data_IF_538551032107
#
_entry.id   IF_538551032107
#
_cell.length_a   1.000
_cell.length_b   1.000
_cell.length_c   1.000
_cell.angle_alpha   90.00
_cell.angle_beta   90.00
_cell.angle_gamma   90.00
#
_symmetry.space_group_name_H-M   'P 1'
#
loop_
_entity.id
_entity.type
_entity.pdbx_description
1 polymer ?
#
# COMPACT_ATOMS: atom_id res chain seq x y z
N UNK A 1 16.87 13.41 -9.48
CA UNK A 1 14.98 13.17 -9.79
C UNK A 1 14.67 14.77 -9.35
N UNK A 2 15.18 15.82 -9.13
CA UNK A 2 14.50 16.93 -9.06
C UNK A 2 15.04 18.19 -9.76
N UNK A 3 15.95 17.74 -10.74
CA UNK A 3 16.33 19.13 -11.73
C UNK A 3 14.97 19.23 -12.68
N UNK A 4 14.98 20.51 -12.56
CA UNK A 4 13.11 21.25 -12.64
C UNK A 4 13.40 22.02 -14.13
N UNK A 5 12.70 21.68 -15.04
CA UNK A 5 12.72 22.45 -16.58
C UNK A 5 11.20 22.55 -16.91
N UNK A 6 11.12 23.92 -16.54
CA UNK A 6 9.52 24.53 -16.34
C UNK A 6 9.46 24.70 -18.38
N UNK A 7 9.85 24.68 -19.14
CA UNK A 7 10.30 24.50 -20.30
C UNK A 7 9.43 22.71 -21.07
N UNK A 8 9.89 21.67 -20.58
CA UNK A 8 9.32 20.56 -20.70
C UNK A 8 8.05 20.29 -19.43
N UNK A 9 7.44 20.98 -18.24
CA UNK A 9 6.70 21.17 -17.73
C UNK A 9 5.13 20.19 -18.49
N UNK A 10 4.29 19.44 -18.20
CA UNK A 10 3.61 18.54 -18.25
C UNK A 10 3.42 17.65 -19.95
N UNK A 11 4.90 17.39 -20.49
CA UNK A 11 5.14 17.20 -21.67
C UNK A 11 4.45 15.43 -21.62
N UNK A 12 4.19 15.18 -22.87
CA UNK A 12 3.36 13.71 -22.96
C UNK A 12 4.57 12.88 -23.05
N UNK A 13 4.03 11.44 -22.78
CA UNK A 13 5.13 10.33 -22.71
C UNK A 13 6.02 10.31 -23.88
N UNK A 14 7.26 10.51 -24.15
CA UNK A 14 8.38 10.50 -24.53
C UNK A 14 9.85 8.90 -24.34
N UNK A 15 10.32 8.57 -25.16
CA UNK A 15 11.50 7.52 -25.01
C UNK A 15 12.72 8.19 -24.12
N UNK A 16 12.66 9.58 -24.05
CA UNK A 16 13.43 10.43 -22.97
C UNK A 16 12.42 10.49 -21.33
N UNK A 17 11.33 10.53 -21.12
CA UNK A 17 10.50 11.11 -20.03
C UNK A 17 9.23 9.56 -20.77
N UNK A 18 9.26 8.15 -20.24
CA UNK A 18 8.23 7.28 -19.89
C UNK A 18 7.16 7.56 -20.16
N UNK A 19 7.05 8.28 -18.24
CA UNK A 19 5.02 8.58 -18.24
C UNK A 19 5.35 10.02 -18.70
N UNK A 20 5.54 10.54 -19.29
CA UNK A 20 6.39 11.95 -18.98
C UNK A 20 6.77 13.00 -18.01
N UNK A 21 6.35 14.04 -17.88
CA UNK A 21 7.14 14.92 -17.06
C UNK A 21 5.89 15.21 -15.93
N UNK A 22 6.33 15.68 -14.80
CA UNK A 22 5.12 16.38 -13.90
C UNK A 22 5.43 17.96 -14.36
N UNK A 23 4.45 19.13 -13.50
CA UNK A 23 4.25 19.83 -13.85
C UNK A 23 5.08 21.21 -13.27
N UNK A 24 6.21 20.98 -13.00
CA UNK A 24 7.51 21.11 -12.71
C UNK A 24 8.67 20.63 -14.01
N UNK A 25 8.16 19.73 -14.85
CA UNK A 25 9.17 19.64 -15.86
C UNK A 25 10.00 18.46 -15.22
N UNK A 26 9.60 17.74 -14.13
CA UNK A 26 10.66 16.08 -13.83
C UNK A 26 10.42 15.30 -14.25
N UNK A 27 11.08 14.12 -14.62
CA UNK A 27 10.44 12.52 -14.96
C UNK A 27 9.23 11.67 -13.71
N UNK A 28 8.23 11.71 -14.62
CA UNK A 28 7.57 10.89 -13.53
C UNK A 28 7.39 9.78 -13.14
N UNK A 29 8.25 8.95 -13.80
CA UNK A 29 8.61 7.34 -13.71
C UNK A 29 9.63 7.29 -12.84
N UNK A 30 10.74 8.03 -12.39
CA UNK A 30 11.46 8.04 -11.21
C UNK A 30 11.11 8.37 -9.84
N UNK A 31 9.69 9.59 -9.87
CA UNK A 31 9.04 9.75 -9.29
C UNK A 31 8.03 8.84 -8.71
N UNK A 32 7.34 8.08 -9.31
CA UNK A 32 6.55 7.06 -8.92
C UNK A 32 7.04 5.56 -8.55
N UNK A 33 8.55 5.42 -9.10
CA UNK A 33 9.69 4.67 -8.15
C UNK A 33 10.26 4.90 -7.34
N UNK A 34 10.56 5.75 -6.72
CA UNK A 34 11.04 6.77 -5.52
C UNK A 34 9.62 6.51 -4.38
N UNK A 35 8.67 7.03 -4.42
CA UNK A 35 7.28 7.16 -4.17
C UNK A 35 6.40 5.62 -3.92
N UNK A 36 6.96 4.37 -4.64
CA UNK A 36 6.35 3.33 -4.58
C UNK A 36 7.30 2.54 -3.14
N UNK A 37 8.89 2.80 -3.75
CA UNK A 37 9.37 2.19 -2.12
C UNK A 37 8.94 2.18 -0.97
N UNK A 38 8.20 3.58 -0.60
CA UNK A 38 7.71 3.70 0.55
C UNK A 38 6.50 2.90 0.86
N UNK A 39 5.38 2.87 -0.40
CA UNK A 39 4.05 2.90 0.21
C UNK A 39 4.20 1.21 0.17
N UNK A 40 4.87 0.49 -0.94
CA UNK A 40 5.30 -1.06 -0.93
C UNK A 40 5.93 -1.45 0.62
N UNK A 41 6.73 -0.93 1.33
CA UNK A 41 7.50 -1.70 2.38
C UNK A 41 6.40 -1.35 3.83
N UNK A 42 5.60 -0.17 3.75
CA UNK A 42 4.51 0.40 4.55
C UNK A 42 3.08 -1.01 4.42
N UNK A 43 2.85 -0.83 3.72
CA UNK A 43 1.53 -2.42 2.82
C UNK A 43 2.56 -3.25 2.77
N UNK A 44 3.40 -4.02 3.29
CA UNK A 44 4.07 -5.30 3.17
C UNK A 44 3.97 -5.32 4.88
N UNK A 45 4.59 -4.40 5.75
CA UNK A 45 4.76 -4.46 7.08
C UNK A 45 3.48 -4.40 8.10
N UNK A 46 2.10 -3.94 7.25
CA UNK A 46 0.86 -3.79 8.40
C UNK A 46 0.42 -5.11 8.15
N UNK A 47 0.47 -5.54 6.29
CA UNK A 47 0.00 -6.96 6.17
C UNK A 47 0.68 -8.36 6.90
N UNK A 48 1.94 -7.81 7.09
CA UNK A 48 2.57 -9.22 7.98
C UNK A 48 1.81 -9.11 9.69
N UNK A 49 1.89 -8.11 9.81
CA UNK A 49 1.47 -7.81 11.77
C UNK A 49 0.40 -8.05 11.95
N UNK A 50 -1.23 -7.65 10.59
CA UNK A 50 -2.05 -8.33 10.83
C UNK A 50 -2.94 -9.49 11.03
N UNK A 51 -1.86 -10.15 9.80
CA UNK A 51 -2.02 -11.56 9.43
C UNK A 51 -1.07 -12.20 10.79
N UNK A 52 -0.27 -11.97 11.54
CA UNK A 52 0.42 -12.84 12.73
C UNK A 52 -0.60 -12.81 13.66
N UNK A 53 -1.34 -10.91 13.61
CA UNK A 53 -2.23 -10.96 14.99
C UNK A 53 -3.54 -11.60 14.71
N UNK A 54 -4.04 -11.67 13.17
CA UNK A 54 -5.52 -12.18 13.15
C UNK A 54 -5.40 -13.42 13.27
N UNK A 55 -4.15 -14.77 12.69
CA UNK A 55 -3.61 -15.65 12.76
C UNK A 55 -3.32 -16.20 14.23
N UNK A 56 -2.93 -15.61 15.17
CA UNK A 56 -2.51 -15.73 16.65
C UNK A 56 -4.34 -15.70 17.42
N UNK A 57 -4.94 -15.05 16.62
CA UNK A 57 -6.27 -14.64 17.53
C UNK A 57 -7.37 -15.72 16.79
N UNK A 58 -7.07 -16.13 15.83
CA UNK A 58 -8.27 -17.12 14.99
C UNK A 58 -7.33 -18.83 15.38
N UNK A 59 -6.33 -18.99 15.94
CA UNK A 59 -6.06 -20.43 16.44
C UNK A 59 -6.56 -20.36 17.86
N UNK A 60 -6.45 -18.86 18.79
CA UNK A 60 -6.69 -19.38 19.95
C UNK A 60 -8.75 -19.19 20.38
N UNK A 61 -9.48 -18.83 18.98
CA UNK A 61 -10.65 -19.11 18.68
C UNK A 61 -11.03 -20.54 18.27
N UNK A 62 -10.21 -20.57 17.37
CA UNK A 62 -10.62 -22.36 17.42
C UNK A 62 -10.08 -23.27 18.43
N UNK A 63 -9.21 -23.14 18.98
CA UNK A 63 -9.03 -23.93 20.22
C UNK A 63 -9.86 -23.77 21.72
N UNK A 64 -10.39 -22.90 21.29
CA UNK A 64 -11.22 -22.79 22.82
C UNK A 64 -12.69 -23.22 22.07
N UNK A 65 -13.12 -23.16 21.24
CA UNK A 65 -14.76 -23.44 19.93
C UNK A 65 -15.82 -22.95 20.64
N UNK A 66 -15.87 -23.14 22.06
CA UNK A 66 -17.24 -22.76 23.01
C UNK A 66 -17.27 -21.21 22.96
N UNK A 67 -16.48 -20.34 22.91
CA UNK A 67 -16.58 -19.07 24.08
C UNK A 67 -16.30 -18.15 22.08
N UNK A 68 -16.12 -18.06 21.03
CA UNK A 68 -15.80 -17.74 19.51
C UNK A 68 -16.59 -18.01 18.98
N UNK A 69 -17.51 -18.62 19.46
CA UNK A 69 -18.87 -19.59 18.19
C UNK A 69 -19.45 -18.59 19.14
N UNK A 70 -19.69 -18.17 20.38
CA UNK A 70 -20.67 -17.29 21.09
C UNK A 70 -20.55 -15.37 20.39
N UNK A 71 -19.18 -15.11 20.53
CA UNK A 71 -18.99 -14.09 20.26
C UNK A 71 -19.30 -13.73 18.89
N UNK A 72 -18.99 -14.58 17.92
CA UNK A 72 -19.08 -14.48 16.69
C UNK A 72 -20.96 -14.71 16.35
N UNK A 73 -21.64 -15.46 16.66
CA UNK A 73 -23.27 -15.23 16.61
C UNK A 73 -23.42 -14.06 17.56
N UNK A 74 -23.14 -13.68 18.14
CA UNK A 74 -23.66 -11.94 18.74
C UNK A 74 -23.35 -10.94 17.70
N UNK A 75 -22.21 -11.08 17.41
CA UNK A 75 -21.77 -9.64 16.31
C UNK A 75 -22.58 -10.26 14.65
N UNK A 76 -22.92 -11.32 14.57
CA UNK A 76 -24.30 -11.80 13.49
C UNK A 76 -25.23 -11.09 14.14
N UNK A 77 -25.93 -11.37 14.91
CA UNK A 77 -27.30 -10.76 15.40
C UNK A 77 -27.13 -9.32 15.83
N UNK A 78 -26.14 -8.79 15.68
CA UNK A 78 -26.24 -7.23 15.61
C UNK A 78 -26.09 -6.39 14.27
#
# INVERSE_FOLDING_TARGET
PYLQDLSNAKAPPSAEHLLGTDRYGRDMLSRVIVGSRTSIFSTLLLVAVITVLGTAVGVFCGWNGRWMDTVLMRISDM
#
